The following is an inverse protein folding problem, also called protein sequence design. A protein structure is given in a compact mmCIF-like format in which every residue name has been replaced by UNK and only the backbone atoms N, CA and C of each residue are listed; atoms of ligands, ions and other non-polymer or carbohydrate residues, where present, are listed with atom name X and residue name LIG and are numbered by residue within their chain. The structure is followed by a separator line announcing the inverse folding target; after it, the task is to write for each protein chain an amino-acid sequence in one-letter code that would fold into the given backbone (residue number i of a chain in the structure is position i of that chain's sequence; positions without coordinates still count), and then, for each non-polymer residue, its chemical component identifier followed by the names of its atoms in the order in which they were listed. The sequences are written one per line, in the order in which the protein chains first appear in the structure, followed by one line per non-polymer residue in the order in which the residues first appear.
data_IF_408985627867
#
_entry.id   IF_408985627867
#
_cell.length_a   1.000
_cell.length_b   1.000
_cell.length_c   1.000
_cell.angle_alpha   90.00
_cell.angle_beta   90.00
_cell.angle_gamma   90.00
#
_symmetry.space_group_name_H-M   'P 1'
#
loop_
_entity.id
_entity.type
_entity.pdbx_description
1 polymer ?
#
# COMPACT_ATOMS: atom_id res chain seq x y z
N UNK A 1 -7.18 -20.01 -15.02
CA UNK A 1 -6.66 -20.27 -14.37
C UNK A 1 -6.77 -20.78 -13.08
N UNK A 2 -6.02 -21.96 -12.27
CA UNK A 2 -6.80 -22.31 -11.21
C UNK A 2 -6.17 -21.75 -10.22
N UNK A 3 -7.14 -21.57 -9.23
CA UNK A 3 -7.17 -20.53 -8.13
C UNK A 3 -5.78 -21.77 -6.97
N UNK A 4 -4.95 -20.97 -6.24
CA UNK A 4 -4.24 -21.96 -5.18
C UNK A 4 -4.29 -21.28 -3.98
N UNK A 5 -5.08 -21.67 -2.46
CA UNK A 5 -5.03 -21.40 -1.62
C UNK A 5 -3.94 -21.10 -1.10
N UNK A 6 -3.67 -19.82 -0.39
CA UNK A 6 -2.66 -18.94 0.09
C UNK A 6 -2.87 -18.91 1.53
N UNK A 7 -1.80 -18.01 2.40
CA UNK A 7 -2.05 -17.67 3.13
C UNK A 7 -1.38 -16.22 2.89
N UNK A 8 -1.80 -14.93 3.14
CA UNK A 8 -1.26 -13.92 2.81
C UNK A 8 -1.17 -12.76 3.95
N UNK A 9 -0.35 -12.40 3.76
CA UNK A 9 -0.24 -11.19 5.25
C UNK A 9 0.99 -9.85 4.44
N UNK A 10 -0.26 -8.63 4.98
CA UNK A 10 0.29 -7.12 4.28
C UNK A 10 1.05 -6.91 5.74
N UNK A 11 2.21 -6.55 5.85
CA UNK A 11 3.31 -5.62 6.53
C UNK A 11 3.78 -4.17 6.18
N UNK A 12 3.27 -3.18 6.68
CA UNK A 12 3.47 -1.84 6.16
C UNK A 12 3.04 -1.77 4.60
N UNK A 13 3.98 -2.04 3.83
CA UNK A 13 3.89 -1.28 2.50
C UNK A 13 4.00 -2.62 2.00
N UNK A 14 4.49 -4.18 2.19
CA UNK A 14 4.64 -5.33 1.88
C UNK A 14 3.23 -6.24 1.51
N UNK A 15 2.95 -7.16 0.53
CA UNK A 15 2.22 -8.00 0.74
C UNK A 15 3.00 -9.31 0.42
N UNK A 16 3.10 -10.44 1.67
CA UNK A 16 3.09 -11.41 1.26
C UNK A 16 2.82 -12.41 1.48
N UNK A 17 2.77 -13.71 0.65
CA UNK A 17 2.00 -14.46 0.09
C UNK A 17 3.30 -15.95 1.40
N UNK A 18 2.63 -17.05 1.07
CA UNK A 18 2.75 -18.03 1.57
C UNK A 18 1.81 -19.58 1.42
N UNK A 19 2.92 -20.51 1.30
CA UNK A 19 2.25 -21.88 1.41
C UNK A 19 1.15 -21.93 2.54
N UNK A 20 0.14 -22.97 2.43
CA UNK A 20 -0.42 -22.56 4.01
C UNK A 20 0.29 -23.57 5.21
N UNK A 21 1.09 -24.29 4.65
CA UNK A 21 1.91 -25.59 5.10
C UNK A 21 3.48 -24.79 5.53
N UNK A 22 4.22 -23.76 5.45
CA UNK A 22 5.29 -23.22 5.32
C UNK A 22 5.17 -22.06 6.13
N UNK A 23 6.56 -21.68 6.68
CA UNK A 23 6.62 -20.60 7.65
C UNK A 23 7.31 -19.39 6.90
N UNK A 24 8.07 -20.00 5.97
CA UNK A 24 8.82 -18.91 4.53
C UNK A 24 7.63 -18.49 3.61
N UNK A 25 8.16 -16.71 3.09
CA UNK A 25 7.46 -16.26 2.06
C UNK A 25 7.75 -16.69 0.84
N UNK A 26 6.56 -17.06 -0.21
CA UNK A 26 7.18 -17.61 -1.27
C UNK A 26 7.31 -16.59 -2.14
N UNK A 27 6.84 -15.19 -2.20
CA UNK A 27 7.40 -14.31 -2.06
C UNK A 27 6.48 -12.97 -1.76
N UNK A 28 6.64 -12.02 -1.93
CA UNK A 28 6.06 -10.71 -1.56
C UNK A 28 5.79 -9.86 -2.72
N UNK A 29 5.11 -8.76 -2.58
CA UNK A 29 4.72 -7.68 -3.90
C UNK A 29 4.57 -6.32 -2.89
N UNK A 30 5.85 -5.58 -3.56
CA UNK A 30 5.92 -4.54 -2.79
C UNK A 30 4.69 -3.27 -3.26
N UNK A 31 4.06 -2.39 -2.60
CA UNK A 31 3.10 -1.95 -3.29
C UNK A 31 3.57 -0.62 -3.68
N UNK A 32 3.98 -0.13 -4.30
CA UNK A 32 4.36 0.96 -4.94
C UNK A 32 4.08 0.58 -6.91
N UNK A 33 3.84 2.14 -7.03
CA UNK A 33 3.22 2.27 -8.47
C UNK A 33 2.05 1.37 -8.86
N UNK A 34 1.31 0.82 -7.90
CA UNK A 34 0.25 -0.82 -7.88
C UNK A 34 -0.72 -0.19 -8.06
N UNK A 35 -1.84 -0.86 -9.03
CA UNK A 35 -3.28 -0.06 -9.10
C UNK A 35 -4.18 -2.10 -8.51
N UNK A 36 -4.54 -1.08 -7.11
CA UNK A 36 -5.76 -2.17 -6.68
C UNK A 36 -7.38 -2.22 -7.50
N UNK A 37 -7.80 -3.48 -8.46
CA UNK A 37 -8.98 -2.87 -8.40
C UNK A 37 -9.61 -3.93 -7.91
N UNK A 38 -10.99 -3.83 -7.41
CA UNK A 38 -12.26 -4.57 -7.05
C UNK A 38 -13.10 -5.06 -8.49
N UNK A 39 -12.65 -6.45 -9.24
CA UNK A 39 -13.00 -6.85 -10.20
C UNK A 39 -14.53 -7.49 -10.29
N UNK A 40 -14.78 -8.31 -8.73
CA UNK A 40 -16.14 -9.23 -8.49
C UNK A 40 -16.16 -9.04 -7.34
N UNK A 41 -17.31 -9.21 -6.74
CA UNK A 41 -17.71 -9.26 -5.46
C UNK A 41 -16.64 -9.55 -4.25
N UNK A 42 -16.09 -11.12 -4.67
CA UNK A 42 -15.05 -11.25 -3.93
C UNK A 42 -13.98 -11.28 -4.35
N UNK A 43 -13.20 -10.63 -5.75
CA UNK A 43 -12.50 -10.77 -5.88
C UNK A 43 -11.46 -9.73 -6.69
N UNK A 44 -10.28 -9.28 -6.25
CA UNK A 44 -9.55 -7.74 -6.60
C UNK A 44 -8.49 -8.79 -7.14
N UNK A 45 -7.49 -7.64 -8.17
CA UNK A 45 -6.77 -7.45 -8.64
C UNK A 45 -5.30 -6.58 -7.82
N UNK A 46 -3.95 -6.77 -8.03
CA UNK A 46 -2.95 -5.86 -8.42
C UNK A 46 -2.22 -6.26 -9.77
N UNK A 47 -2.39 -5.36 -10.15
CA UNK A 47 -1.25 -4.53 -11.40
C UNK A 47 -0.51 -3.98 -10.87
N UNK A 48 0.61 -3.39 -11.56
CA UNK A 48 1.90 -2.71 -11.37
C UNK A 48 2.08 -1.52 -12.38
N UNK A 49 2.00 -0.58 -12.37
CA UNK A 49 2.06 0.43 -13.86
C UNK A 49 3.20 0.31 -14.77
N UNK A 50 4.26 -0.10 -14.18
CA UNK A 50 5.91 -0.18 -15.10
C UNK A 50 5.68 -1.42 -15.51
N UNK A 51 4.65 -2.61 -15.05
CA UNK A 51 4.65 -3.98 -15.61
C UNK A 51 3.49 -4.62 -16.04
N UNK A 52 2.52 -4.08 -16.54
CA UNK A 52 0.99 -4.25 -16.46
C UNK A 52 0.59 -5.67 -17.07
N UNK A 53 1.64 -6.15 -17.46
CA UNK A 53 1.09 -7.97 -17.46
C UNK A 53 1.56 -8.55 -15.98
N UNK A 54 1.96 -8.12 -15.27
CA UNK A 54 2.19 -8.65 -13.61
C UNK A 54 0.59 -8.15 -13.08
N UNK A 55 -0.61 -8.45 -13.57
CA UNK A 55 -1.86 -8.86 -12.96
C UNK A 55 -1.88 -10.06 -11.72
N UNK A 56 -1.68 -9.47 -10.83
CA UNK A 56 -2.30 -10.86 -9.44
C UNK A 56 -3.65 -10.62 -9.14
N UNK A 57 -4.23 -12.02 -9.40
CA UNK A 57 -5.47 -12.01 -8.57
C UNK A 57 -6.01 -12.54 -7.78
N UNK A 58 -7.12 -11.75 -6.77
CA UNK A 58 -6.77 -12.83 -5.39
C UNK A 58 -8.38 -12.79 -4.91
N UNK A 59 -8.81 -14.36 -4.81
CA UNK A 59 -10.48 -14.53 -4.57
C UNK A 59 -10.43 -14.61 -2.95
N UNK A 60 -11.46 -14.05 -2.57
CA UNK A 60 -11.59 -13.71 -0.89
C UNK A 60 -13.04 -14.56 -0.59
N UNK A 61 -12.91 -15.22 0.83
CA UNK A 61 -14.13 -16.32 1.12
C UNK A 61 -15.34 -15.20 1.08
N UNK A 62 -15.41 -14.10 1.04
CA UNK A 62 -16.67 -13.15 0.68
C UNK A 62 -16.13 -11.76 0.86
N UNK A 63 -17.43 -10.89 0.18
CA UNK A 63 -17.23 -9.58 -0.32
C UNK A 63 -16.81 -8.92 0.90
N UNK A 64 -16.94 -9.45 1.96
CA UNK A 64 -16.91 -8.30 2.92
C UNK A 64 -14.98 -8.28 3.38
N UNK A 65 -14.56 -9.68 3.32
CA UNK A 65 -13.30 -9.54 3.66
C UNK A 65 -12.60 -9.14 2.28
N UNK A 66 -12.89 -9.50 1.03
CA UNK A 66 -12.74 -8.27 0.10
C UNK A 66 -12.14 -7.36 -0.09
N UNK A 67 -13.06 -6.41 0.41
CA UNK A 67 -13.31 -5.31 1.14
C UNK A 67 -12.88 -4.50 1.36
N UNK A 68 -12.64 -5.24 2.97
CA UNK A 68 -11.41 -5.37 3.71
C UNK A 68 -9.99 -5.15 3.23
N UNK A 69 -9.64 -6.20 2.34
CA UNK A 69 -8.17 -6.55 1.94
C UNK A 69 -8.21 -5.25 0.92
N UNK A 70 -8.75 -4.90 0.17
CA UNK A 70 -8.79 -3.49 -0.89
C UNK A 70 -8.34 -2.62 -0.41
N UNK A 71 -9.22 -2.16 1.21
CA UNK A 71 -9.15 -0.90 1.71
C UNK A 71 -7.65 -0.81 2.21
N UNK A 72 -7.30 -2.11 3.19
CA UNK A 72 -5.81 -2.55 3.53
C UNK A 72 -4.87 -1.94 2.72
N UNK A 73 -4.90 -2.63 1.62
CA UNK A 73 -3.88 -2.46 0.26
C UNK A 73 -3.61 -0.94 0.17
N UNK A 74 -4.98 -0.48 -0.52
CA UNK A 74 -5.22 1.10 -0.64
C UNK A 74 -4.31 1.87 0.28
N UNK A 75 -4.42 1.98 1.66
CA UNK A 75 -3.71 2.26 2.84
C UNK A 75 -2.21 1.83 2.71
N UNK A 76 -2.35 0.69 2.20
CA UNK A 76 -0.67 0.81 2.53
C UNK A 76 0.41 0.94 1.50
N UNK A 77 -0.53 1.71 0.47
CA UNK A 77 0.46 2.13 -1.01
C UNK A 77 1.15 3.02 -0.70
N UNK A 78 2.78 2.97 -1.17
CA UNK A 78 3.47 4.17 -1.05
C UNK A 78 2.72 5.81 -1.83
N UNK A 79 1.92 5.67 -2.11
CA UNK A 79 0.96 6.86 -2.67
C UNK A 79 0.49 7.47 -1.97
N UNK A 80 -0.11 6.92 -0.99
CA UNK A 80 -1.11 6.72 0.33
C UNK A 80 -0.58 7.10 1.46
N UNK A 81 0.31 6.12 1.88
CA UNK A 81 1.50 6.78 2.48
C UNK A 81 2.53 8.08 2.43
N UNK A 82 2.40 8.78 1.51
CA UNK A 82 3.45 9.86 0.87
C UNK A 82 2.15 10.67 1.15
N UNK A 83 1.34 10.58 0.56
CA UNK A 83 -0.17 11.69 0.99
C UNK A 83 -0.54 12.16 2.38
N UNK A 84 -0.85 11.18 2.79
CA UNK A 84 -0.74 11.03 4.89
C UNK A 84 0.22 11.67 5.08
N UNK A 85 1.74 11.19 4.96
CA UNK A 85 2.76 11.77 5.67
C UNK A 85 2.91 13.33 5.32
N UNK A 86 2.28 14.16 3.80
CA UNK A 86 2.61 15.04 4.01
C UNK A 86 1.30 15.89 4.45
N UNK A 87 0.18 15.28 4.75
CA UNK A 87 -1.11 16.20 5.19
C UNK A 87 -1.06 16.58 6.75
N UNK A 88 -0.35 15.25 7.51
CA UNK A 88 -0.01 15.55 9.00
C UNK A 88 1.04 16.04 9.04
N UNK A 89 2.28 16.43 8.43
CA UNK A 89 2.60 17.31 8.03
C UNK A 89 2.77 18.73 8.33
N UNK A 90 1.61 18.79 7.57
CA UNK A 90 1.73 20.26 7.38
C UNK A 90 -0.07 20.47 8.45
N UNK A 91 -0.38 19.70 8.70
CA UNK A 91 -1.37 19.85 9.54
C UNK A 91 -0.56 20.09 11.39
N UNK A 92 -0.07 19.88 11.64
CA UNK A 92 1.07 19.33 12.75
C UNK A 92 1.67 20.78 12.80
N UNK A 93 2.67 21.51 11.66
CA UNK A 93 3.11 22.72 11.20
C UNK A 93 2.06 23.94 11.27
N UNK A 94 1.15 23.85 11.23
CA UNK A 94 -0.01 24.76 11.48
C UNK A 94 -0.74 25.08 12.92
N UNK A 95 -0.24 23.72 13.39
CA UNK A 95 -0.69 23.79 15.13
C UNK A 95 0.07 24.29 16.06
N UNK A 96 1.29 23.82 15.48
CA UNK A 96 2.26 23.93 16.56
C UNK A 96 3.48 25.25 15.89
N UNK A 97 3.71 25.55 14.52
CA UNK A 97 4.51 26.46 14.09
C UNK A 97 5.76 25.96 14.01
N UNK A 98 5.89 24.55 14.10
CA UNK A 98 7.50 23.73 13.57
C UNK A 98 6.90 22.67 13.13
N UNK A 99 8.25 22.14 11.83
CA UNK A 99 8.12 21.06 11.23
C UNK A 99 8.44 19.41 12.33
N UNK A 100 7.39 18.99 12.22
CA UNK A 100 7.47 17.85 13.07
C UNK A 100 8.62 16.95 12.98
N UNK A 101 9.64 16.77 11.76
CA UNK A 101 10.44 16.04 11.20
C UNK A 101 11.79 16.56 11.30
N UNK A 102 11.59 18.26 11.72
CA UNK A 102 13.03 18.57 12.40
C UNK A 102 13.77 18.39 13.47
N UNK A 103 13.40 17.80 14.27
CA UNK A 103 13.66 16.93 15.96
C UNK A 103 14.55 16.12 15.00
N UNK A 104 14.25 15.19 13.86
CA UNK A 104 14.99 14.18 13.63
C UNK A 104 16.33 13.73 12.83
N UNK A 105 16.70 14.89 12.14
CA UNK A 105 17.62 15.49 11.84
C UNK A 105 17.28 15.04 10.17
N UNK A 106 16.35 14.77 9.73
CA UNK A 106 15.78 14.32 8.47
C UNK A 106 16.37 15.47 7.19
N UNK A 107 16.79 15.43 6.54
CA UNK A 107 17.48 16.69 5.43
C UNK A 107 16.04 17.41 4.74
N UNK A 108 15.91 19.01 4.55
CA UNK A 108 14.54 19.24 3.92
C UNK A 108 14.30 18.42 2.80
N UNK A 109 15.38 18.06 1.65
CA UNK A 109 15.10 17.02 0.39
C UNK A 109 14.43 15.96 1.22
N UNK A 110 14.93 15.17 2.02
CA UNK A 110 14.45 13.77 2.62
C UNK A 110 13.11 14.12 3.39
N UNK A 111 12.55 15.50 3.46
CA UNK A 111 11.55 15.21 4.26
C UNK A 111 10.07 15.42 3.05
N UNK A 112 10.34 15.09 2.16
CA UNK A 112 9.20 15.12 0.91
C UNK A 112 8.88 16.72 1.09
N UNK A 113 9.37 17.04 -0.06
CA UNK A 113 8.57 18.51 0.13
C UNK A 113 7.47 19.44 -0.05
N UNK A 114 7.12 20.48 0.79
CA UNK A 114 5.85 21.10 0.91
C UNK A 114 5.63 21.85 0.29
N UNK A 115 5.54 21.69 -0.82
CA UNK A 115 5.58 22.11 -2.53
C UNK A 115 4.40 21.58 -3.18
N UNK A 116 3.23 22.31 -3.68
CA UNK A 116 1.93 22.03 -4.16
C UNK A 116 2.48 21.58 -5.73
N UNK A 117 2.78 20.05 -5.71
CA UNK A 117 2.61 20.00 -7.28
C UNK A 117 1.31 19.85 -7.37
N UNK A 118 0.52 21.04 -8.16
CA UNK A 118 -0.19 20.81 -9.08
C UNK A 118 0.54 20.62 -10.29
N UNK A 119 0.10 19.31 -10.98
CA UNK A 119 -0.26 18.81 -12.65
C UNK A 119 -1.10 17.90 -12.70
#
# INVERSE_FOLDING_TARGET
AVLKKRLVKLVVNFLFYFRTDEAEPIGALLLEHCRITKEEENVFSISFIEEPERKYCFECATEEQCQEWVEALKRASYEFLRRSLIFYRNEIQKMTGKDPLEQYGISEEARFQLGAHRQ
#
